data_IF_696512918571
#
_entry.id   IF_696512918571
#
_cell.length_a   1.000
_cell.length_b   1.000
_cell.length_c   1.000
_cell.angle_alpha   90.00
_cell.angle_beta   90.00
_cell.angle_gamma   90.00
#
_symmetry.space_group_name_H-M   'P 1'
#
loop_
_entity.id
_entity.type
_entity.pdbx_description
1 polymer ?
#
# COMPACT_ATOMS: atom_id res chain seq x y z
N UNK A 1 6.14 4.21 0.06
CA UNK A 1 6.09 4.51 -1.91
C UNK A 1 4.01 4.92 -1.58
N UNK A 2 3.96 6.04 -3.14
CA UNK A 2 2.54 6.76 -3.14
C UNK A 2 1.82 5.78 -4.40
N UNK A 3 1.09 5.25 -4.39
CA UNK A 3 0.02 5.32 -5.62
C UNK A 3 -0.50 6.71 -6.70
N UNK A 4 0.16 7.19 -7.28
CA UNK A 4 -0.59 7.85 -8.10
C UNK A 4 -0.46 8.01 -9.52
N UNK A 5 -0.91 8.74 -10.41
CA UNK A 5 -2.02 9.02 -11.98
C UNK A 5 -1.02 9.98 -12.24
N UNK A 6 -0.39 9.51 -13.22
CA UNK A 6 0.57 10.63 -13.79
C UNK A 6 0.42 10.62 -15.30
N UNK A 7 -0.89 11.26 -15.66
CA UNK A 7 -1.35 11.90 -16.96
C UNK A 7 -0.57 13.63 -17.41
N UNK A 8 0.22 13.60 -18.56
CA UNK A 8 1.42 14.73 -18.62
C UNK A 8 0.17 15.94 -18.75
N UNK A 9 0.89 16.97 -17.83
CA UNK A 9 -0.11 18.10 -18.03
C UNK A 9 -1.13 18.22 -17.06
N UNK A 10 -1.44 17.59 -16.24
CA UNK A 10 -2.52 17.06 -15.21
C UNK A 10 -2.54 17.25 -13.71
N UNK A 11 -3.29 17.67 -13.18
CA UNK A 11 -3.35 17.28 -11.98
C UNK A 11 -3.37 15.76 -11.76
N UNK A 12 -1.85 14.93 -10.05
CA UNK A 12 -2.17 13.77 -10.13
C UNK A 12 -2.42 14.09 -8.75
N UNK A 13 -3.58 12.64 -8.98
CA UNK A 13 -3.98 11.74 -8.05
C UNK A 13 -3.07 10.98 -7.18
N UNK A 14 -2.96 11.42 -6.04
CA UNK A 14 -2.13 10.70 -4.77
C UNK A 14 -2.45 9.88 -3.94
N UNK A 15 -2.40 8.62 -3.43
CA UNK A 15 -2.91 8.06 -2.65
C UNK A 15 -1.71 7.36 -1.75
N UNK A 16 -1.56 7.16 -0.90
CA UNK A 16 -0.82 6.62 0.12
C UNK A 16 -1.07 5.16 0.24
N UNK A 17 -0.02 4.47 0.96
CA UNK A 17 -0.47 3.13 1.22
C UNK A 17 -1.48 2.64 1.97
N UNK A 18 -1.54 3.55 3.25
CA UNK A 18 -2.53 3.41 3.97
C UNK A 18 -4.26 3.51 3.50
N UNK A 19 -3.98 4.27 2.52
CA UNK A 19 -5.50 4.51 1.82
C UNK A 19 -5.55 3.54 0.76
N UNK A 20 -4.78 3.04 0.23
CA UNK A 20 -4.45 1.64 -0.30
C UNK A 20 -5.11 0.64 0.35
N UNK A 21 -4.60 0.39 1.77
CA UNK A 21 -4.61 -0.77 2.59
C UNK A 21 -6.57 -0.88 2.78
N UNK A 22 -6.89 0.53 3.00
CA UNK A 22 -8.36 0.50 4.00
C UNK A 22 -9.13 0.14 2.13
N UNK A 23 -9.05 0.34 1.03
CA UNK A 23 -9.27 -0.03 -0.08
C UNK A 23 -9.68 -1.40 -0.34
N UNK A 24 -8.30 -1.91 0.00
CA UNK A 24 -7.82 -3.54 -0.42
C UNK A 24 -8.36 -4.34 1.28
N UNK A 25 -9.13 -3.71 1.96
CA UNK A 25 -9.55 -4.19 3.59
C UNK A 25 -11.22 -4.29 3.05
N UNK A 26 -11.83 -3.02 2.27
CA UNK A 26 -13.00 -3.14 1.88
C UNK A 26 -13.40 -4.03 1.12
N UNK A 27 -12.37 -4.52 0.13
CA UNK A 27 -12.60 -5.43 -1.28
C UNK A 27 -12.54 -6.62 -1.09
N UNK A 28 -11.70 -6.95 0.55
CA UNK A 28 -11.97 -8.61 1.00
C UNK A 28 -13.23 -8.77 1.70
N UNK A 29 -13.45 -7.47 2.48
CA UNK A 29 -14.97 -7.63 3.16
C UNK A 29 -15.85 -8.09 2.42
N UNK A 30 -15.73 -7.65 0.82
CA UNK A 30 -16.68 -7.68 -0.55
C UNK A 30 -16.62 -9.58 -0.47
N UNK A 31 -15.56 -9.53 -0.60
CA UNK A 31 -15.35 -11.07 -1.46
C UNK A 31 -15.95 -12.39 -0.42
N UNK A 32 -16.30 -12.92 -1.80
CA UNK A 32 -16.84 -13.87 -1.79
C UNK A 32 -18.46 -14.70 -2.11
N UNK A 33 -18.91 -15.12 -2.64
CA UNK A 33 -19.90 -15.32 -3.11
C UNK A 33 -20.23 -16.92 -3.86
N UNK A 34 -21.16 -17.39 -4.29
CA UNK A 34 -21.65 -18.73 -4.96
C UNK A 34 -20.85 -18.89 -5.85
N UNK A 35 -19.86 -18.70 -6.23
CA UNK A 35 -18.74 -18.90 -7.07
C UNK A 35 -17.19 -19.18 -6.57
N UNK A 36 -16.88 -18.03 -5.70
CA UNK A 36 -16.17 -18.14 -4.85
C UNK A 36 -16.22 -18.48 -3.04
N UNK A 37 -15.06 -19.30 -2.82
CA UNK A 37 -15.48 -18.99 -1.45
C UNK A 37 -14.87 -18.03 -0.45
N UNK A 38 -14.91 -18.17 0.82
CA UNK A 38 -14.29 -16.82 1.41
C UNK A 38 -13.08 -17.39 2.24
N UNK A 39 -12.20 -16.70 2.05
CA UNK A 39 -10.36 -17.21 2.24
C UNK A 39 -10.73 -17.87 4.07
N UNK A 40 -9.76 -18.79 3.87
CA UNK A 40 -9.96 -18.88 5.74
C UNK A 40 -8.29 -19.32 5.72
N UNK A 41 -7.95 -18.86 7.17
CA UNK A 41 -8.65 -18.58 8.32
C UNK A 41 -9.26 -16.95 8.06
N UNK A 42 -10.48 -16.87 8.06
CA UNK A 42 -10.87 -15.71 7.57
C UNK A 42 -10.59 -14.28 8.33
N UNK A 43 -10.80 -14.44 9.92
CA UNK A 43 -10.30 -13.09 10.20
C UNK A 43 -9.26 -12.85 10.49
N UNK A 44 -7.81 -13.73 10.21
CA UNK A 44 -6.09 -13.75 9.88
C UNK A 44 -6.24 -13.28 8.68
N UNK A 45 -6.94 -13.72 7.64
CA UNK A 45 -6.93 -13.16 6.74
C UNK A 45 -7.42 -11.39 6.19
N UNK A 46 -8.57 -11.22 7.00
CA UNK A 46 -8.45 -10.22 7.01
C UNK A 46 -7.58 -9.00 7.41
N UNK A 47 -6.92 -9.35 8.30
CA UNK A 47 -5.66 -8.81 9.13
C UNK A 47 -4.52 -8.55 8.38
N UNK A 48 -4.65 -9.73 7.74
CA UNK A 48 -3.27 -9.87 6.80
C UNK A 48 -3.43 -8.74 5.90
N UNK A 49 -4.16 -8.42 5.24
CA UNK A 49 -4.77 -7.86 3.96
C UNK A 49 -4.30 -5.83 4.36
N UNK A 50 -5.38 -6.13 5.43
CA UNK A 50 -5.52 -4.91 5.92
C UNK A 50 -4.20 -4.14 6.32
N UNK A 51 -2.99 -4.83 6.84
CA UNK A 51 -1.81 -4.09 7.33
C UNK A 51 -0.55 -4.91 6.47
N UNK A 52 -0.66 -5.78 5.38
CA UNK A 52 0.35 -6.00 4.33
C UNK A 52 1.27 -5.43 3.83
N UNK A 53 1.69 -4.04 4.03
CA UNK A 53 1.73 -2.92 3.40
C UNK A 53 1.98 -1.36 4.27
N UNK A 54 1.83 -1.96 5.41
CA UNK A 54 1.20 -1.38 6.55
C UNK A 54 3.17 -0.54 6.91
N UNK A 55 4.36 -1.15 6.76
CA UNK A 55 5.40 -0.40 6.75
C UNK A 55 5.98 0.36 6.30
N UNK A 56 4.96 1.19 5.14
CA UNK A 56 5.06 2.19 4.31
C UNK A 56 4.75 3.39 4.73
N UNK A 57 4.08 3.24 6.12
CA UNK A 57 3.28 4.67 6.89
C UNK A 57 4.33 5.59 7.32
N UNK A 58 5.19 5.62 7.65
CA UNK A 58 5.96 5.93 8.27
C UNK A 58 6.84 6.73 6.77
N UNK A 59 7.20 5.94 5.93
CA UNK A 59 7.50 6.57 4.70
C UNK A 59 6.71 7.40 3.90
N UNK A 60 5.49 7.51 4.25
CA UNK A 60 4.74 8.13 2.97
C UNK A 60 4.18 9.41 4.41
N UNK A 61 4.54 9.56 5.56
CA UNK A 61 4.36 10.76 6.02
C UNK A 61 5.48 11.63 5.81
N UNK A 62 6.22 11.41 5.49
CA UNK A 62 8.07 11.97 4.89
C UNK A 62 8.07 11.36 3.72
N UNK A 63 7.52 11.80 2.38
CA UNK A 63 7.81 11.11 1.33
C UNK A 63 8.95 11.73 0.87
N UNK A 64 9.97 10.69 0.13
CA UNK A 64 11.42 11.11 -0.72
C UNK A 64 10.73 11.90 -1.95
N UNK A 65 11.21 13.17 -2.86
CA UNK A 65 10.39 13.90 -3.68
C UNK A 65 11.55 13.19 -5.06
N UNK A 66 10.64 12.61 -5.99
CA UNK A 66 11.53 12.53 -6.99
C UNK A 66 12.03 13.84 -7.74
N UNK A 67 13.62 13.60 -8.03
CA UNK A 67 14.09 14.94 -8.52
C UNK A 67 13.91 15.24 -9.95
N UNK A 68 13.41 14.30 -10.50
CA UNK A 68 13.15 15.02 -11.98
C UNK A 68 11.66 15.61 -12.07
N UNK A 69 10.44 14.63 -11.28
CA UNK A 69 9.43 15.69 -11.12
C UNK A 69 8.75 16.08 -10.42
N UNK A 70 9.82 16.48 -9.35
CA UNK A 70 9.17 17.15 -7.79
C UNK A 70 8.09 16.63 -6.79
N UNK A 71 7.45 15.61 -7.35
CA UNK A 71 6.50 14.61 -7.07
C UNK A 71 7.29 13.62 -5.87
N UNK A 72 6.12 13.11 -4.92
CA UNK A 72 6.44 12.09 -4.07
C UNK A 72 7.13 10.84 -5.38
N UNK A 73 8.08 9.91 -4.97
CA UNK A 73 8.37 8.96 -5.29
C UNK A 73 7.20 7.54 -5.13
N UNK A 74 6.59 7.38 -6.71
CA UNK A 74 5.69 6.25 -7.02
C UNK A 74 6.28 5.07 -6.86
N UNK A 75 5.56 4.12 -7.13
CA UNK A 75 5.82 2.54 -7.15
C UNK A 75 7.13 2.08 -8.42
N UNK A 76 8.05 1.59 -7.87
CA UNK A 76 9.10 1.27 -8.64
C UNK A 76 10.42 2.62 -8.45
N UNK A 77 9.86 4.07 -7.88
CA UNK A 77 10.98 4.96 -8.20
C UNK A 77 11.97 5.40 -7.39
N UNK A 78 11.61 4.51 -6.02
CA UNK A 78 12.02 5.17 -4.35
C UNK A 78 13.70 4.26 -4.78
N UNK A 79 13.90 4.98 -3.37
CA UNK A 79 15.51 4.55 -3.30
C UNK A 79 15.63 3.32 -2.64
N UNK A 80 16.25 2.16 -3.08
CA UNK A 80 16.40 0.85 -3.35
C UNK A 80 16.82 0.42 -1.36
N UNK A 81 17.57 1.21 -1.12
CA UNK A 81 17.37 1.10 0.76
C UNK A 81 16.39 1.27 1.71
N UNK A 82 15.42 2.41 0.84
CA UNK A 82 14.58 3.03 1.76
C UNK A 82 13.14 1.58 1.22
N UNK A 83 13.05 1.27 0.32
CA UNK A 83 12.30 0.31 -0.46
C UNK A 83 12.01 -1.38 0.40
N UNK A 84 13.43 -1.61 0.78
CA UNK A 84 13.67 -3.20 1.32
C UNK A 84 13.71 -2.76 2.92
N UNK A 85 13.45 -1.37 3.40
CA UNK A 85 13.59 -0.91 4.58
C UNK A 85 12.12 -0.90 5.36
N UNK A 86 11.38 -0.58 4.69
CA UNK A 86 9.70 -1.01 4.82
C UNK A 86 9.31 -1.94 4.14
N UNK A 87 9.45 -2.79 3.59
CA UNK A 87 9.17 -4.20 3.65
C UNK A 87 9.67 -5.05 4.68
N UNK A 88 10.49 -5.03 4.77
CA UNK A 88 11.09 -5.60 6.47
C UNK A 88 9.92 -4.90 7.22
N UNK A 89 9.38 -4.13 7.12
CA UNK A 89 8.69 -3.62 8.36
C UNK A 89 7.00 -4.42 8.20
N UNK A 90 6.32 -4.22 7.10
CA UNK A 90 4.89 -4.58 7.07
C UNK A 90 5.03 -5.82 7.29
N UNK A 91 6.05 -6.85 7.69
CA UNK A 91 5.31 -8.03 8.18
C UNK A 91 5.10 -8.29 9.63
N UNK A 92 5.77 -6.91 10.57
CA UNK A 92 5.53 -7.30 11.84
C UNK A 92 3.92 -7.05 12.61
N UNK A 93 3.21 -5.81 11.57
CA UNK A 93 2.09 -5.93 12.15
C UNK A 93 1.02 -6.70 11.54
N UNK A 94 1.70 -7.98 11.18
CA UNK A 94 0.65 -8.91 11.01
C UNK A 94 1.44 -10.35 11.63
N UNK A 95 2.31 -9.82 12.87
CA UNK A 95 2.68 -11.10 13.81
C UNK A 95 1.40 -10.31 14.92
N UNK A 96 1.05 -11.58 15.40
CA UNK A 96 0.32 -11.54 16.75
C UNK A 96 1.00 -11.92 17.88
#
# INVERSE_FOLDING_TARGET
MMIQTAPPGEKRFISTMLEHLDLCHQFILAFGNSEFEKPEPYDEFIYTVKNHDRGWDDFDKNPILDENSGFPCGLGSGPVPNVVHTSKLSPNFNEN
#
